data_IF_519213773384
#
_entry.id   IF_519213773384
#
_cell.length_a   1.000
_cell.length_b   1.000
_cell.length_c   1.000
_cell.angle_alpha   90.00
_cell.angle_beta   90.00
_cell.angle_gamma   90.00
#
_symmetry.space_group_name_H-M   'P 1'
#
loop_
_entity.id
_entity.type
_entity.pdbx_description
1 polymer ?
#
# COMPACT_ATOMS: atom_id res chain seq x y z
N UNK A 1 -24.55 -19.47 0.08
CA UNK A 1 -23.53 -19.27 0.83
C UNK A 1 -22.93 -18.64 2.02
N UNK A 2 -23.13 -19.51 3.39
CA UNK A 2 -22.91 -19.01 4.65
C UNK A 2 -21.90 -18.13 4.62
N UNK A 3 -21.37 -17.13 5.14
CA UNK A 3 -20.17 -16.98 5.80
C UNK A 3 -19.70 -17.97 6.93
N UNK A 4 -18.24 -18.21 6.56
CA UNK A 4 -17.48 -18.80 7.63
C UNK A 4 -16.81 -17.96 8.88
N UNK A 5 -16.83 -18.73 10.01
CA UNK A 5 -16.17 -18.24 10.54
C UNK A 5 -15.03 -18.35 11.15
N UNK A 6 -13.77 -17.21 11.41
CA UNK A 6 -12.54 -17.85 11.36
C UNK A 6 -12.05 -17.83 13.20
N UNK A 7 -10.26 -18.59 13.60
CA UNK A 7 -10.50 -19.03 14.58
C UNK A 7 -10.89 -18.05 16.13
N UNK A 8 -11.00 -16.92 15.06
CA UNK A 8 -11.82 -15.52 16.39
C UNK A 8 -13.07 -15.18 16.92
N UNK A 9 -13.79 -16.08 15.91
CA UNK A 9 -15.56 -16.02 16.09
C UNK A 9 -15.77 -15.16 14.40
N UNK A 10 -15.19 -14.43 14.08
CA UNK A 10 -15.32 -13.34 12.98
C UNK A 10 -16.60 -13.87 11.93
N UNK A 11 -17.21 -13.35 10.91
CA UNK A 11 -17.65 -13.74 10.14
C UNK A 11 -16.71 -13.47 8.78
N UNK A 12 -16.07 -14.19 7.75
CA UNK A 12 -15.21 -14.23 6.61
C UNK A 12 -15.78 -14.91 5.42
N UNK A 13 -15.39 -13.65 4.41
CA UNK A 13 -15.98 -14.06 2.81
C UNK A 13 -15.58 -15.12 2.86
N UNK A 14 -15.87 -16.40 1.92
CA UNK A 14 -15.59 -17.46 1.70
C UNK A 14 -14.54 -17.29 0.58
N UNK A 15 -14.05 -16.21 -0.05
CA UNK A 15 -12.80 -16.63 -0.72
C UNK A 15 -11.28 -16.44 -0.13
N UNK A 16 -11.44 -15.99 1.81
CA UNK A 16 -10.69 -16.17 2.59
C UNK A 16 -10.27 -17.11 3.53
N UNK A 17 -11.45 -18.28 3.28
CA UNK A 17 -11.17 -19.15 3.60
C UNK A 17 -9.79 -20.38 3.02
N UNK A 18 -9.31 -21.07 3.72
CA UNK A 18 -8.70 -22.74 3.10
C UNK A 18 -10.05 -23.44 2.33
N UNK A 19 -9.67 -23.13 1.11
CA UNK A 19 -10.71 -24.57 0.08
C UNK A 19 -10.98 -25.14 1.05
N UNK A 20 -11.92 -26.15 1.32
CA UNK A 20 -11.56 -28.07 1.73
C UNK A 20 -10.73 -28.73 0.60
N UNK A 21 -10.06 -28.06 -0.21
CA UNK A 21 -9.15 -28.79 -1.20
C UNK A 21 -8.10 -28.61 -0.78
N UNK A 22 -7.63 -30.31 -0.29
CA UNK A 22 -6.20 -30.46 0.12
C UNK A 22 -5.22 -30.29 -1.06
N UNK A 23 -4.67 -29.27 -0.90
CA UNK A 23 -3.51 -28.83 -2.50
C UNK A 23 -2.45 -28.93 -1.52
N UNK A 24 -1.80 -30.30 -1.75
CA UNK A 24 -0.50 -30.76 -1.76
C UNK A 24 -0.07 -30.14 -3.08
N UNK A 25 -0.88 -30.01 -4.39
CA UNK A 25 -0.71 -30.32 -5.23
C UNK A 25 -0.53 -28.40 -5.94
N UNK A 26 0.53 -27.32 -6.21
CA UNK A 26 0.81 -26.47 -6.73
C UNK A 26 -0.49 -25.80 -7.71
N UNK A 27 -0.86 -26.40 -8.67
CA UNK A 27 -2.37 -26.18 -9.27
C UNK A 27 -3.38 -26.13 -8.44
N UNK A 28 -3.41 -26.66 -7.25
CA UNK A 28 -4.93 -26.68 -6.58
C UNK A 28 -4.96 -24.89 -6.06
N UNK A 29 -3.44 -24.40 -5.67
CA UNK A 29 -3.79 -23.10 -4.80
C UNK A 29 -4.44 -22.27 -6.24
N UNK A 30 -4.45 -22.04 -7.57
CA UNK A 30 -5.47 -21.11 -7.97
C UNK A 30 -6.78 -21.09 -8.15
N UNK A 31 -7.12 -22.63 -7.80
CA UNK A 31 -8.91 -22.56 -7.88
C UNK A 31 -8.96 -22.36 -6.01
N UNK A 32 -8.50 -22.36 -5.02
CA UNK A 32 -9.00 -22.02 -3.12
C UNK A 32 -9.96 -20.55 -3.59
N UNK A 33 -10.75 -20.98 -2.50
CA UNK A 33 -12.01 -19.92 -2.04
C UNK A 33 -12.76 -19.38 -3.27
N UNK A 34 -13.03 -18.25 -4.06
CA UNK A 34 -13.99 -18.15 -4.75
C UNK A 34 -13.75 -18.18 -6.06
N UNK A 35 -12.00 -18.69 -6.57
CA UNK A 35 -11.61 -19.35 -7.59
C UNK A 35 -12.32 -20.50 -8.02
N UNK A 36 -12.47 -21.75 -7.05
CA UNK A 36 -12.75 -23.25 -6.84
C UNK A 36 -14.60 -22.75 -6.86
N UNK A 37 -14.92 -21.79 -6.22
CA UNK A 37 -16.48 -21.93 -6.31
C UNK A 37 -17.10 -21.43 -7.82
N UNK A 38 -16.45 -20.41 -8.23
CA UNK A 38 -16.50 -20.11 -9.79
C UNK A 38 -16.27 -21.44 -10.80
N UNK A 39 -15.73 -21.98 -10.50
CA UNK A 39 -14.91 -23.50 -11.03
C UNK A 39 -16.12 -24.35 -10.90
N UNK A 40 -16.72 -24.96 -9.78
CA UNK A 40 -17.17 -25.61 -9.74
C UNK A 40 -18.41 -25.12 -10.27
N UNK A 41 -19.38 -23.89 -9.86
CA UNK A 41 -20.68 -23.55 -10.34
C UNK A 41 -20.40 -23.36 -12.13
N UNK A 42 -19.79 -22.81 -12.53
CA UNK A 42 -19.48 -22.99 -14.42
C UNK A 42 -19.66 -24.71 -14.52
N UNK A 43 -18.78 -25.25 -14.17
CA UNK A 43 -18.62 -27.25 -14.30
C UNK A 43 -20.66 -27.50 -14.25
N UNK A 44 -21.04 -26.86 -12.99
CA UNK A 44 -22.42 -27.68 -13.19
C UNK A 44 -23.23 -27.06 -13.59
N UNK A 45 -23.41 -25.76 -14.25
CA UNK A 45 -24.13 -25.41 -15.11
C UNK A 45 -23.87 -25.73 -16.61
N UNK A 46 -22.94 -26.75 -17.39
CA UNK A 46 -22.46 -27.05 -18.70
C UNK A 46 -22.87 -28.76 -17.92
N UNK A 47 -23.27 -29.37 -16.78
CA UNK A 47 -23.80 -30.66 -16.98
C UNK A 47 -25.37 -30.09 -17.58
N UNK A 48 -25.99 -31.48 -18.00
CA UNK A 48 -26.98 -32.18 -18.48
C UNK A 48 -27.90 -32.74 -17.66
N UNK A 49 -29.24 -32.41 -17.50
CA UNK A 49 -30.00 -32.79 -16.72
C UNK A 49 -29.98 -32.89 -14.89
N UNK A 50 -30.34 -33.99 -13.98
CA UNK A 50 -30.80 -34.00 -13.19
C UNK A 50 -29.16 -33.69 -12.03
N UNK A 51 -28.39 -34.18 -12.97
CA UNK A 51 -26.62 -34.06 -12.39
C UNK A 51 -26.27 -32.59 -12.68
N UNK A 52 -26.47 -31.33 -12.76
CA UNK A 52 -26.10 -29.89 -12.73
C UNK A 52 -27.31 -29.37 -12.09
N UNK A 53 -26.94 -27.89 -12.13
CA UNK A 53 -27.57 -26.41 -11.67
C UNK A 53 -29.10 -26.37 -12.43
N UNK A 54 -29.89 -26.30 -11.60
CA UNK A 54 -31.25 -26.09 -11.92
C UNK A 54 -31.40 -25.01 -12.92
N UNK A 55 -32.29 -24.37 -13.48
CA UNK A 55 -32.48 -22.72 -14.14
C UNK A 55 -32.85 -22.18 -12.50
N UNK A 56 -32.88 -22.26 -11.76
CA UNK A 56 -33.07 -21.69 -10.83
C UNK A 56 -31.29 -20.80 -10.15
N UNK A 57 -30.64 -22.13 -10.15
CA UNK A 57 -29.41 -22.33 -9.28
C UNK A 57 -28.58 -21.41 -10.70
N UNK A 58 -28.83 -21.52 -11.61
CA UNK A 58 -27.89 -21.07 -12.85
C UNK A 58 -28.42 -19.64 -13.11
N UNK A 59 -29.76 -19.05 -12.27
CA UNK A 59 -30.03 -17.91 -12.09
C UNK A 59 -29.29 -16.78 -11.04
N UNK A 60 -29.16 -17.82 -9.80
CA UNK A 60 -28.13 -17.13 -8.95
C UNK A 60 -27.16 -16.92 -9.54
N UNK A 61 -26.68 -17.91 -9.92
CA UNK A 61 -24.67 -18.00 -10.55
C UNK A 61 -24.59 -16.80 -11.38
N UNK A 62 -25.58 -16.30 -12.34
CA UNK A 62 -25.50 -15.17 -13.11
C UNK A 62 -25.64 -14.46 -12.50
N UNK A 63 -26.93 -14.00 -11.87
CA UNK A 63 -26.51 -12.72 -10.31
C UNK A 63 -25.52 -12.35 -9.81
N UNK A 64 -25.00 -13.48 -9.10
CA UNK A 64 -23.42 -13.53 -8.51
C UNK A 64 -22.76 -13.33 -9.66
N UNK A 65 -22.37 -13.34 -10.62
CA UNK A 65 -21.24 -12.73 -11.87
C UNK A 65 -21.53 -11.72 -11.73
N UNK A 66 -22.65 -11.25 -12.18
CA UNK A 66 -23.24 -9.56 -12.49
C UNK A 66 -22.56 -8.79 -11.17
N UNK A 67 -23.28 -9.49 -9.67
CA UNK A 67 -22.64 -8.16 -8.72
C UNK A 67 -21.32 -8.63 -8.89
N UNK A 68 -20.56 -9.72 -8.98
CA UNK A 68 -19.33 -10.20 -9.15
C UNK A 68 -18.49 -8.36 -9.80
N UNK A 69 -19.41 -8.43 -10.96
CA UNK A 69 -18.35 -8.14 -12.37
C UNK A 69 -18.27 -6.38 -12.17
N UNK A 70 -19.37 -6.20 -11.09
CA UNK A 70 -19.72 -4.88 -10.86
C UNK A 70 -18.85 -4.17 -9.75
N UNK A 71 -19.02 -4.94 -8.88
CA UNK A 71 -18.16 -4.50 -7.63
C UNK A 71 -16.71 -4.46 -8.46
N UNK A 72 -15.90 -5.68 -9.54
CA UNK A 72 -14.74 -5.89 -9.66
C UNK A 72 -14.77 -4.27 -11.08
N UNK A 73 -15.28 -3.89 -11.18
CA UNK A 73 -14.85 -2.48 -12.54
C UNK A 73 -15.14 -1.25 -11.53
N UNK A 74 -16.30 -1.26 -10.53
CA UNK A 74 -15.88 0.02 -9.32
C UNK A 74 -14.48 0.16 -8.33
N UNK A 75 -13.84 -1.50 -8.68
CA UNK A 75 -12.31 -1.43 -7.42
C UNK A 75 -11.15 -1.77 -8.69
N UNK A 76 -11.51 -2.07 -10.26
CA UNK A 76 -10.14 -1.99 -11.30
C UNK A 76 -10.07 -0.64 -11.13
N UNK A 77 -8.43 -0.23 -11.73
CA UNK A 77 -8.12 0.83 -11.86
C UNK A 77 -8.23 1.13 -13.42
N UNK A 78 -8.93 1.88 -13.53
CA UNK A 78 -9.19 2.15 -14.90
C UNK A 78 -8.37 3.96 -15.48
N UNK A 79 -7.36 3.52 -16.31
CA UNK A 79 -6.81 4.37 -16.83
C UNK A 79 -7.16 5.42 -17.69
N UNK A 80 -8.28 6.44 -17.08
CA UNK A 80 -8.84 7.39 -17.66
C UNK A 80 -8.21 8.72 -16.74
N UNK A 81 -8.01 8.40 -15.64
CA UNK A 81 -6.93 9.79 -14.72
C UNK A 81 -5.92 9.40 -15.18
N UNK A 82 -5.22 11.12 -15.30
CA UNK A 82 -3.53 10.70 -15.50
C UNK A 82 -3.00 10.55 -13.87
N UNK A 83 -1.65 10.04 -13.63
CA UNK A 83 -1.08 9.69 -12.56
C UNK A 83 -1.47 9.25 -11.85
N UNK A 84 -0.86 8.96 -10.51
CA UNK A 84 -1.07 7.96 -9.23
C UNK A 84 -2.43 8.56 -8.89
N UNK A 85 -2.85 9.64 -8.39
CA UNK A 85 -4.84 9.86 -7.76
C UNK A 85 -5.42 8.32 -8.41
N UNK A 86 -5.16 7.95 -9.35
CA UNK A 86 -6.13 6.66 -9.66
C UNK A 86 -5.46 5.36 -9.29
N UNK A 87 -4.81 5.38 -8.79
CA UNK A 87 -3.99 4.26 -7.82
C UNK A 87 -4.48 4.65 -6.12
N UNK A 88 -4.39 5.71 -5.93
CA UNK A 88 -4.90 6.73 -4.37
C UNK A 88 -6.43 6.02 -4.33
N UNK A 89 -7.31 6.47 -5.56
CA UNK A 89 -9.08 6.24 -5.19
C UNK A 89 -8.97 4.66 -4.94
N UNK A 90 -8.01 3.83 -5.73
CA UNK A 90 -8.49 2.58 -5.90
C UNK A 90 -8.46 1.63 -4.61
N UNK A 91 -7.31 2.22 -3.59
CA UNK A 91 -6.69 1.85 -2.47
C UNK A 91 -7.76 2.38 -1.30
N UNK A 92 -8.17 3.62 -1.63
CA UNK A 92 -8.96 3.95 -0.70
C UNK A 92 -10.88 3.14 -0.80
N UNK A 93 -10.87 3.01 -2.09
CA UNK A 93 -12.02 2.25 -2.23
C UNK A 93 -12.26 0.72 -1.47
N UNK A 94 -10.78 -0.12 -1.57
CA UNK A 94 -10.47 -1.15 -1.09
C UNK A 94 -10.90 -0.84 0.52
N UNK A 95 -10.36 -0.04 1.05
CA UNK A 95 -10.95 0.09 2.42
C UNK A 95 -12.28 0.36 2.92
N UNK A 96 -12.90 0.79 2.32
CA UNK A 96 -14.14 0.55 2.50
C UNK A 96 -15.00 -0.70 2.59
N UNK A 97 -14.26 -1.50 2.57
CA UNK A 97 -15.14 -3.18 2.20
C UNK A 97 -14.01 -3.83 3.49
N UNK A 98 -13.01 -3.19 4.05
CA UNK A 98 -12.17 -4.02 4.95
C UNK A 98 -12.09 -2.89 6.53
N UNK A 99 -12.08 -1.74 6.38
CA UNK A 99 -12.04 -1.12 7.35
C UNK A 99 -12.79 -1.11 8.72
N UNK A 100 -12.12 -1.35 9.96
CA UNK A 100 -12.99 -2.00 10.88
C UNK A 100 -13.62 -3.16 11.17
N UNK A 101 -12.52 -4.20 10.20
CA UNK A 101 -13.09 -5.54 10.18
C UNK A 101 -11.59 -5.87 10.48
N UNK A 102 -11.07 -6.10 11.74
CA UNK A 102 -9.99 -6.69 12.07
C UNK A 102 -9.54 -8.37 10.88
N UNK A 103 -10.62 -9.58 11.25
CA UNK A 103 -10.05 -10.65 10.46
C UNK A 103 -9.50 -10.61 9.03
N UNK A 104 -10.82 -9.74 8.15
CA UNK A 104 -10.11 -9.05 6.95
C UNK A 104 -8.81 -8.18 6.82
N UNK A 105 -8.36 -7.72 7.83
CA UNK A 105 -7.00 -6.33 7.59
C UNK A 105 -6.36 -7.55 8.09
N UNK A 106 -5.74 -8.56 9.17
CA UNK A 106 -4.65 -9.22 9.45
C UNK A 106 -5.17 -10.46 8.66
N UNK A 107 -5.92 -11.21 7.50
CA UNK A 107 -5.92 -11.97 6.20
C UNK A 107 -4.83 -11.37 5.91
N UNK A 108 -5.59 -10.06 4.92
CA UNK A 108 -5.13 -9.50 4.26
C UNK A 108 -2.82 -9.37 4.42
N UNK A 109 -2.83 -8.87 5.55
CA UNK A 109 -1.00 -8.88 5.60
C UNK A 109 -1.03 -10.32 5.55
N UNK A 110 -1.42 -11.59 6.39
CA UNK A 110 -0.75 -12.65 6.56
C UNK A 110 -0.54 -13.09 4.88
N UNK A 111 -1.86 -13.25 4.03
CA UNK A 111 -1.39 -13.51 2.27
C UNK A 111 -0.44 -13.01 1.80
N UNK A 112 -0.32 -11.50 1.87
CA UNK A 112 0.73 -10.78 1.70
C UNK A 112 1.87 -10.75 1.64
N UNK A 113 2.25 -11.15 2.79
CA UNK A 113 3.38 -11.44 3.69
C UNK A 113 3.93 -12.87 3.08
N UNK A 114 3.13 -13.68 3.40
CA UNK A 114 3.29 -14.85 3.02
C UNK A 114 3.37 -15.12 1.44
N UNK A 115 2.78 -14.86 0.87
CA UNK A 115 2.90 -14.98 -0.85
C UNK A 115 4.61 -14.10 -0.93
N UNK A 116 5.02 -12.83 -0.30
CA UNK A 116 5.92 -12.44 -0.70
C UNK A 116 7.29 -13.44 -0.70
N UNK A 117 7.09 -14.10 0.39
CA UNK A 117 7.84 -15.41 0.81
C UNK A 117 8.23 -17.11 0.17
N UNK A 118 6.95 -16.93 -0.57
CA UNK A 118 6.34 -17.78 -0.87
C UNK A 118 7.28 -18.76 -2.38
N UNK A 119 8.37 -19.43 -2.13
CA UNK A 119 8.66 -20.29 -3.61
C UNK A 119 10.38 -18.96 -3.88
N UNK A 120 10.67 -17.93 -2.90
CA UNK A 120 10.97 -16.61 -3.14
C UNK A 120 11.98 -17.02 -2.01
N UNK A 121 13.92 -16.52 -2.71
CA UNK A 121 14.76 -16.65 -1.87
C UNK A 121 15.34 -14.88 -1.82
N UNK A 122 13.79 -14.72 -0.95
CA UNK A 122 14.07 -13.19 -0.71
C UNK A 122 14.66 -12.99 1.16
N UNK A 123 15.78 -12.48 1.07
CA UNK A 123 16.40 -11.79 2.63
C UNK A 123 15.57 -10.86 2.97
N UNK A 124 14.74 -9.90 3.08
CA UNK A 124 13.79 -9.28 3.66
C UNK A 124 12.73 -8.64 3.13
N UNK A 125 12.06 -8.30 3.79
CA UNK A 125 10.48 -7.41 2.78
C UNK A 125 10.42 -6.48 4.00
N UNK A 126 10.10 -5.19 3.17
CA UNK A 126 9.81 -4.17 3.49
C UNK A 126 8.32 -3.86 3.28
N UNK A 127 7.43 -3.67 4.52
CA UNK A 127 5.89 -3.36 4.44
C UNK A 127 5.94 -1.66 4.73
N UNK A 128 5.21 -0.83 3.76
CA UNK A 128 4.90 0.12 4.31
C UNK A 128 3.46 0.70 4.99
N UNK A 129 3.79 1.29 5.83
CA UNK A 129 2.25 1.65 6.59
C UNK A 129 2.53 2.99 6.67
N UNK A 130 1.07 3.54 7.22
CA UNK A 130 1.21 4.95 7.80
C UNK A 130 1.10 4.53 9.01
N UNK A 131 2.05 6.23 9.72
CA UNK A 131 2.13 6.37 10.96
C UNK A 131 0.67 7.04 11.32
N UNK A 132 0.95 6.97 12.86
CA UNK A 132 -0.32 7.40 14.04
C UNK A 132 0.11 8.56 14.47
N UNK A 133 -0.52 9.25 14.43
CA UNK A 133 -0.61 10.78 15.93
C UNK A 133 0.16 10.20 17.25
N UNK A 134 -0.44 9.43 17.98
CA UNK A 134 0.11 8.49 18.83
C UNK A 134 1.12 7.21 18.66
N UNK A 135 1.82 7.53 19.88
CA UNK A 135 3.13 5.93 19.90
C UNK A 135 2.45 5.17 20.22
N UNK A 136 1.68 5.25 20.89
CA UNK A 136 0.89 3.69 21.69
C UNK A 136 -0.09 3.10 20.40
N UNK A 137 -1.10 4.01 20.13
CA UNK A 137 -1.75 3.37 18.41
C UNK A 137 -0.44 3.00 17.85
N UNK A 138 0.83 3.63 17.57
CA UNK A 138 1.41 3.00 15.84
C UNK A 138 2.42 1.65 17.01
N UNK A 139 2.25 1.61 17.43
CA UNK A 139 2.64 0.64 18.08
C UNK A 139 2.02 -0.70 18.06
N UNK A 140 0.83 -0.57 18.83
CA UNK A 140 -0.06 -1.16 18.57
C UNK A 140 -0.35 -2.11 17.04
N UNK A 141 -0.60 -1.25 16.29
CA UNK A 141 -0.51 -0.89 14.80
C UNK A 141 0.29 -1.62 14.33
N UNK A 142 1.69 -1.83 14.82
CA UNK A 142 2.99 -2.71 13.65
C UNK A 142 2.93 -4.15 14.67
N UNK A 143 2.54 -4.23 15.91
CA UNK A 143 2.74 -5.21 16.65
C UNK A 143 0.84 -6.43 16.23
N UNK A 144 0.25 -6.05 15.68
CA UNK A 144 -0.91 -6.47 15.19
C UNK A 144 -0.85 -7.16 14.19
N UNK A 145 -0.15 -6.51 13.10
CA UNK A 145 0.57 -7.07 11.89
C UNK A 145 2.01 -7.88 11.67
N UNK A 146 2.58 -8.00 12.89
CA UNK A 146 3.13 -8.95 13.59
C UNK A 146 2.79 -10.43 14.10
N UNK A 147 1.94 -10.46 14.96
CA UNK A 147 1.16 -11.09 15.62
C UNK A 147 0.66 -11.80 14.14
N UNK A 148 0.29 -11.34 12.96
CA UNK A 148 -0.54 -12.18 11.83
C UNK A 148 0.48 -13.68 11.07
N UNK A 149 1.94 -12.72 11.51
CA UNK A 149 2.76 -13.83 10.90
C UNK A 149 2.96 -14.86 12.21
N UNK A 150 2.75 -16.31 11.71
CA UNK A 150 3.15 -17.13 12.34
C UNK A 150 4.85 -17.53 12.24
N UNK A 151 5.17 -17.58 11.49
CA UNK A 151 6.48 -18.10 11.06
C UNK A 151 7.36 -17.38 11.57
N UNK A 152 8.48 -17.48 12.44
CA UNK A 152 9.13 -16.50 13.43
C UNK A 152 10.40 -16.12 12.23
N UNK A 153 10.79 -17.38 11.47
CA UNK A 153 11.92 -16.85 10.49
C UNK A 153 11.19 -16.04 9.42
N UNK A 154 9.77 -15.42 9.33
CA UNK A 154 9.38 -14.41 7.91
C UNK A 154 9.41 -13.04 8.78
N UNK A 155 8.93 -13.55 10.54
CA UNK A 155 9.00 -11.94 11.16
C UNK A 155 10.30 -11.90 10.79
N UNK A 156 11.28 -12.22 11.45
CA UNK A 156 12.96 -11.71 11.53
C UNK A 156 13.27 -10.87 10.16
N UNK A 157 13.03 -11.16 9.21
CA UNK A 157 12.97 -11.01 7.92
C UNK A 157 11.83 -9.61 7.49
N UNK A 158 10.79 -9.52 8.04
CA UNK A 158 9.33 -7.83 7.95
C UNK A 158 9.91 -7.36 8.40
N UNK A 159 10.29 -5.92 7.83
CA UNK A 159 10.17 -4.40 8.80
C UNK A 159 9.43 -3.55 7.97
N UNK A 160 9.36 -3.10 8.65
CA UNK A 160 8.25 -1.69 8.37
C UNK A 160 9.34 0.09 7.99
N UNK A 161 8.20 0.19 6.84
CA UNK A 161 8.75 1.95 6.36
C UNK A 161 7.67 2.77 7.09
N UNK A 162 7.61 3.60 7.54
CA UNK A 162 6.23 4.96 8.20
C UNK A 162 6.68 5.21 6.94
N UNK A 163 5.58 5.50 6.40
CA UNK A 163 4.98 6.28 5.02
C UNK A 163 4.32 7.84 5.26
N UNK A 164 4.59 8.81 5.11
CA UNK A 164 3.81 10.00 5.03
C UNK A 164 2.94 10.02 3.73
N UNK A 165 1.50 10.22 3.73
CA UNK A 165 0.81 10.70 2.91
C UNK A 165 1.12 11.83 2.38
N UNK A 166 1.71 12.34 1.38
CA UNK A 166 1.27 13.77 0.25
C UNK A 166 0.16 13.94 0.23
N UNK A 167 -0.34 15.35 0.39
CA UNK A 167 -2.03 15.64 0.05
C UNK A 167 -1.86 17.25 -0.05
N UNK A 168 -2.15 17.26 -1.48
CA UNK A 168 -2.51 18.80 -2.02
C UNK A 168 -3.33 19.46 -0.78
N UNK A 169 -2.45 20.72 -0.62
CA UNK A 169 -3.31 21.74 -0.01
C UNK A 169 -4.49 22.44 -0.86
N UNK A 170 -5.80 22.24 -0.30
CA UNK A 170 -7.00 22.82 -0.42
C UNK A 170 -7.33 24.07 0.26
N UNK A 171 -7.26 24.10 1.29
CA UNK A 171 -7.77 25.90 2.05
C UNK A 171 -5.97 26.30 2.65
N UNK A 172 -5.85 27.31 1.69
CA UNK A 172 -5.34 28.55 1.72
C UNK A 172 -5.43 29.56 2.45
N UNK A 173 -5.33 29.08 3.55
CA UNK A 173 -5.46 30.69 4.64
C UNK A 173 -4.74 31.76 4.73
N UNK A 174 -4.74 32.96 4.05
CA UNK A 174 -4.19 34.14 4.17
C UNK A 174 -2.86 34.66 5.59
N UNK A 175 -2.07 34.32 5.20
CA UNK A 175 -0.61 34.72 6.38
C UNK A 175 -0.02 32.88 7.18
N UNK A 176 -0.73 32.00 6.76
CA UNK A 176 0.21 30.50 6.31
C UNK A 176 0.60 30.12 5.84
N UNK A 177 2.18 29.06 5.89
CA UNK A 177 1.99 28.64 5.04
C UNK A 177 1.56 27.69 4.08
N UNK A 178 2.28 27.22 2.86
CA UNK A 178 1.65 26.23 2.26
C UNK A 178 1.44 24.55 2.96
N UNK A 179 0.85 24.52 2.85
CA UNK A 179 0.34 22.95 3.74
C UNK A 179 0.69 22.81 5.11
N UNK A 180 0.04 23.91 5.73
CA UNK A 180 0.14 24.09 7.24
C UNK A 180 -0.29 22.98 7.63
N UNK A 181 -1.75 22.49 7.11
CA UNK A 181 -2.33 21.01 7.75
C UNK A 181 -1.23 19.88 7.99
N UNK A 182 -0.69 19.79 6.66
CA UNK A 182 0.24 18.86 6.66
C UNK A 182 1.65 18.92 7.42
N UNK A 183 1.97 20.16 7.42
CA UNK A 183 3.25 20.16 8.44
C UNK A 183 2.75 20.44 10.25
N UNK A 184 1.66 20.63 10.46
CA UNK A 184 1.23 20.15 11.91
C UNK A 184 1.15 18.76 12.02
N UNK A 185 0.41 17.60 11.18
CA UNK A 185 0.21 16.68 11.33
C UNK A 185 1.85 15.99 11.11
N UNK A 186 2.48 16.54 10.19
CA UNK A 186 4.20 15.72 10.16
C UNK A 186 4.92 15.55 11.51
N UNK A 187 4.70 17.01 12.41
CA UNK A 187 4.86 17.47 13.35
C UNK A 187 4.55 16.32 14.55
N UNK A 188 3.31 16.15 14.61
CA UNK A 188 2.28 14.66 15.17
C UNK A 188 3.59 13.12 15.20
N UNK A 189 3.20 13.04 13.42
CA UNK A 189 3.72 11.59 13.36
C UNK A 189 5.25 11.81 13.85
N UNK A 190 5.89 12.93 13.61
CA UNK A 190 7.37 13.04 14.05
C UNK A 190 7.24 12.70 15.78
N UNK A 191 7.01 13.00 16.70
CA UNK A 191 7.01 13.25 17.82
C UNK A 191 6.55 11.94 18.30
N UNK A 192 5.20 11.39 17.59
CA UNK A 192 4.92 9.78 18.15
C UNK A 192 5.84 8.71 17.71
N UNK A 193 6.54 9.01 16.70
CA UNK A 193 7.84 8.17 15.65
C UNK A 193 9.10 8.28 17.06
N UNK A 194 9.45 9.43 17.39
CA UNK A 194 10.43 9.75 18.25
C UNK A 194 10.03 8.57 19.39
N UNK A 195 8.51 9.53 20.21
CA UNK A 195 8.38 8.40 21.37
C UNK A 195 8.14 7.27 21.16
N UNK A 196 7.81 6.38 19.98
CA UNK A 196 8.05 5.02 20.04
C UNK A 196 9.48 4.17 19.76
N UNK A 197 10.11 5.25 19.36
CA UNK A 197 11.96 4.70 19.37
C UNK A 197 12.32 4.94 20.38
N UNK A 198 11.95 5.84 21.16
CA UNK A 198 12.66 6.04 22.67
C UNK A 198 12.19 5.25 24.00
N UNK A 199 11.49 4.28 23.49
CA UNK A 199 11.23 3.31 24.06
C UNK A 199 11.51 2.20 24.19
N UNK A 200 12.19 1.64 25.21
CA UNK A 200 12.45 0.08 24.88
C UNK A 200 11.70 -1.16 24.36
N UNK A 201 11.48 -1.80 23.49
CA UNK A 201 10.66 -2.54 23.16
C UNK A 201 11.05 -3.49 21.91
N UNK A 202 10.24 -4.40 21.62
CA UNK A 202 10.23 -5.11 20.46
C UNK A 202 10.02 -4.85 19.00
N UNK A 203 9.18 -3.38 19.02
CA UNK A 203 8.83 -2.79 18.20
C UNK A 203 9.63 -2.11 17.25
N UNK A 204 10.66 -1.47 17.82
CA UNK A 204 11.25 -0.92 17.00
C UNK A 204 12.09 -1.76 16.31
N UNK A 205 12.86 -2.67 17.15
CA UNK A 205 13.47 -3.57 15.50
C UNK A 205 13.40 -4.14 14.26
N UNK A 206 11.79 -3.77 14.21
CA UNK A 206 11.08 -4.22 12.89
C UNK A 206 10.95 -2.41 12.18
N UNK A 207 10.76 -1.17 12.74
CA UNK A 207 11.17 -0.22 12.10
C UNK A 207 12.44 0.49 11.29
N UNK A 208 12.30 0.51 10.57
CA UNK A 208 13.86 0.76 9.41
C UNK A 208 14.05 1.81 8.88
N UNK A 209 12.61 2.35 8.41
CA UNK A 209 13.05 3.86 8.07
C UNK A 209 11.71 4.62 7.70
N UNK A 210 11.86 5.47 6.75
CA UNK A 210 10.88 6.39 6.26
C UNK A 210 10.69 6.96 5.19
N UNK A 211 9.21 6.83 4.46
CA UNK A 211 8.85 7.31 2.91
C UNK A 211 8.04 8.45 2.75
N UNK A 212 7.16 8.94 2.12
CA UNK A 212 6.49 10.52 1.71
C UNK A 212 5.65 9.63 0.04
N UNK A 213 4.83 9.57 0.27
CA UNK A 213 4.11 8.84 -0.85
C UNK A 213 3.04 9.27 -0.74
N UNK A 214 1.85 8.86 -1.73
CA UNK A 214 0.67 9.66 -2.79
C UNK A 214 0.75 10.55 -3.31
N UNK A 215 0.23 11.49 -3.86
CA UNK A 215 0.12 12.16 -4.91
C UNK A 215 0.95 13.04 -5.51
N UNK A 216 2.19 13.27 -5.75
CA UNK A 216 3.01 14.38 -5.40
C UNK A 216 2.72 15.70 -6.35
N UNK A 217 1.55 15.79 -7.09
CA UNK A 217 1.09 17.03 -7.40
C UNK A 217 0.41 17.86 -6.85
N UNK A 218 1.08 18.95 -6.13
CA UNK A 218 0.37 19.79 -5.38
C UNK A 218 1.08 19.81 -3.83
N UNK A 219 1.94 19.27 -3.57
CA UNK A 219 2.74 18.66 -2.59
C UNK A 219 4.09 18.47 -2.84
N UNK A 220 4.90 19.80 -2.38
CA UNK A 220 6.39 19.88 -2.66
C UNK A 220 7.06 18.84 -1.02
N UNK A 221 8.32 18.71 -2.07
CA UNK A 221 9.55 17.93 -1.02
C UNK A 221 9.78 19.08 0.35
N UNK A 222 9.68 20.38 0.41
CA UNK A 222 9.94 21.41 1.27
C UNK A 222 9.13 21.12 2.70
N UNK A 223 7.95 20.92 2.48
CA UNK A 223 6.58 20.14 3.29
C UNK A 223 7.37 19.40 4.39
N UNK A 224 8.15 18.34 3.50
CA UNK A 224 8.73 17.11 4.72
C UNK A 224 10.20 17.60 5.00
N UNK A 225 10.90 18.38 4.67
CA UNK A 225 12.40 18.30 4.62
C UNK A 225 13.03 18.54 5.86
N UNK A 226 12.30 19.38 7.08
CA UNK A 226 12.34 19.49 8.77
C UNK A 226 12.50 18.04 9.41
N UNK A 227 11.39 17.61 8.81
CA UNK A 227 11.07 16.00 9.08
C UNK A 227 11.70 15.15 8.99
N UNK A 228 12.26 14.74 8.16
CA UNK A 228 13.29 13.68 7.63
C UNK A 228 14.37 13.77 7.87
N UNK A 229 14.99 15.60 7.87
CA UNK A 229 16.07 15.96 8.15
C UNK A 229 16.36 14.86 9.55
N UNK A 230 15.58 15.63 10.59
CA UNK A 230 15.19 15.32 12.23
C UNK A 230 15.00 14.09 12.30
N UNK A 231 14.35 13.20 11.65
CA UNK A 231 14.19 11.39 11.53
C UNK A 231 15.56 10.77 11.38
N UNK A 232 16.20 11.34 10.23
CA UNK A 232 17.46 10.68 9.48
C UNK A 232 18.43 11.41 10.49
N UNK A 233 18.55 12.01 11.55
CA UNK A 233 20.17 12.11 12.42
C UNK A 233 19.71 11.45 13.70
N UNK A 234 18.30 10.90 14.04
CA UNK A 234 17.71 10.37 15.68
C UNK A 234 18.00 9.20 15.12
N UNK A 235 19.18 9.04 16.37
CA UNK A 235 19.67 7.68 16.64
C UNK A 235 18.85 6.87 17.79
N UNK A 236 18.53 6.07 18.10
CA UNK A 236 17.92 5.28 18.77
C UNK A 236 18.59 4.01 18.76
N UNK A 237 18.05 2.87 20.07
CA UNK A 237 18.82 1.75 20.57
C UNK A 237 17.87 0.85 20.41
N UNK A 238 18.28 -0.55 20.45
CA UNK A 238 17.54 -1.86 20.15
C UNK A 238 17.72 -2.77 21.52
N UNK A 239 17.24 -3.33 21.73
CA UNK A 239 17.08 -4.12 22.91
C UNK A 239 18.87 -5.00 23.46
N UNK A 240 19.50 -4.92 22.13
CA UNK A 240 20.54 -5.64 22.08
C UNK A 240 21.35 -4.50 22.31
N UNK A 241 21.35 -3.30 22.71
CA UNK A 241 22.49 -2.37 23.06
C UNK A 241 22.62 -1.48 21.74
N UNK A 242 23.04 -2.00 20.31
CA UNK A 242 23.05 -1.72 19.12
C UNK A 242 22.39 -0.20 18.62
N UNK A 243 22.83 0.69 18.11
CA UNK A 243 22.47 2.54 17.62
C UNK A 243 22.10 1.82 16.20
N UNK A 244 21.23 2.39 15.89
CA UNK A 244 20.45 2.69 14.21
C UNK A 244 19.95 3.90 14.62
N UNK A 245 20.11 4.44 12.98
CA UNK A 245 19.17 5.63 12.62
C UNK A 245 18.29 4.79 11.35
N UNK A 246 17.24 5.76 11.05
CA UNK A 246 16.34 5.33 10.45
C UNK A 246 16.79 6.00 8.88
N UNK A 247 16.84 4.80 7.73
CA UNK A 247 16.71 5.30 6.50
C UNK A 247 15.74 6.11 5.63
N UNK A 248 15.90 6.61 4.53
CA UNK A 248 14.67 6.81 3.97
C UNK A 248 14.56 6.50 2.18
N UNK A 249 13.23 6.34 2.17
CA UNK A 249 13.13 6.57 0.98
C UNK A 249 11.58 8.00 0.64
N UNK A 250 12.02 8.26 -0.55
CA UNK A 250 10.59 9.31 -0.95
C UNK A 250 10.42 9.02 -2.64
N UNK A 251 9.18 9.12 -2.31
CA UNK A 251 8.27 8.84 -3.89
C UNK A 251 8.57 10.27 -4.43
N UNK A 252 8.95 10.38 -5.94
CA UNK A 252 9.27 11.45 -6.57
C UNK A 252 9.69 11.27 -7.77
N UNK A 253 9.32 12.07 -8.39
CA UNK A 253 9.34 12.57 -9.95
C UNK A 253 8.42 11.72 -11.04
N UNK A 254 7.36 10.37 -10.31
CA UNK A 254 6.16 10.03 -11.09
C UNK A 254 5.07 10.46 -11.53
N UNK A 255 4.81 11.67 -10.46
CA UNK A 255 3.82 12.15 -11.36
C UNK A 255 4.37 13.51 -11.47
N UNK A 256 4.16 14.18 -12.27
CA UNK A 256 4.39 15.84 -12.91
C UNK A 256 3.97 16.36 -13.95
N UNK A 257 3.64 17.87 -14.43
CA UNK A 257 3.34 18.00 -15.27
C UNK A 257 4.05 18.55 -16.27
N UNK A 258 5.46 18.46 -16.38
CA UNK A 258 6.26 17.91 -17.22
C UNK A 258 7.76 17.81 -16.49
N UNK A 259 8.67 17.31 -17.70
CA UNK A 259 9.91 16.33 -17.23
C UNK A 259 10.50 17.73 -16.40
N UNK A 260 10.29 18.73 -16.68
CA UNK A 260 11.41 19.71 -16.09
C UNK A 260 10.86 19.81 -13.83
N UNK A 261 9.76 19.89 -14.08
CA UNK A 261 9.14 19.70 -12.51
C UNK A 261 9.12 18.46 -12.05
N UNK A 262 9.50 17.34 -12.61
CA UNK A 262 9.79 15.72 -12.35
C UNK A 262 11.20 16.05 -11.39
N UNK A 263 11.94 16.56 -12.76
CA UNK A 263 13.65 16.81 -12.35
C UNK A 263 13.92 17.62 -10.75
N UNK A 264 13.08 18.35 -11.29
CA UNK A 264 12.74 19.39 -9.96
C UNK A 264 12.16 19.08 -9.00
N UNK A 265 11.64 18.68 -8.42
CA UNK A 265 11.25 17.39 -7.39
C UNK A 265 12.08 16.87 -6.78
N UNK A 266 13.10 15.88 -7.50
CA UNK A 266 14.16 15.11 -7.38
C UNK A 266 15.14 15.95 -6.48
N UNK A 267 15.98 17.36 -7.51
CA UNK A 267 16.65 17.78 -6.25
C UNK A 267 16.58 18.43 -5.21
N UNK A 268 14.80 18.57 -5.35
CA UNK A 268 14.21 19.21 -4.20
C UNK A 268 14.80 18.35 -2.78
N UNK A 269 14.06 16.90 -3.23
CA UNK A 269 14.01 15.96 -2.43
C UNK A 269 15.38 15.67 -1.89
N UNK A 270 16.94 15.50 -2.60
CA UNK A 270 17.97 15.27 -2.03
C UNK A 270 18.25 16.42 -1.67
N UNK A 271 18.40 18.17 -1.90
CA UNK A 271 18.67 18.94 -1.40
C UNK A 271 18.24 19.22 0.02
N UNK A 272 16.74 19.19 -0.15
CA UNK A 272 15.78 19.52 1.52
C UNK A 272 15.44 18.66 2.24
N UNK A 273 15.56 17.51 1.83
CA UNK A 273 14.96 16.51 2.88
C UNK A 273 16.58 15.89 3.48
N UNK A 274 17.84 16.11 2.68
CA UNK A 274 18.96 15.25 3.06
C UNK A 274 19.05 13.75 2.94
N UNK A 275 18.35 13.88 1.49
CA UNK A 275 18.82 12.30 0.98
C UNK A 275 20.25 11.90 0.86
N UNK A 276 20.60 10.89 1.36
CA UNK A 276 22.35 10.94 1.20
C UNK A 276 22.43 9.61 1.07
N UNK A 277 23.75 9.00 0.33
CA UNK A 277 23.83 7.30 0.01
C UNK A 277 23.72 6.21 1.17
N UNK A 278 22.49 5.73 0.64
CA UNK A 278 22.08 4.67 1.34
C UNK A 278 20.76 4.80 1.47
N UNK A 279 20.20 5.94 1.07
CA UNK A 279 18.69 6.24 1.26
C UNK A 279 18.26 5.71 -0.09
N UNK A 280 17.04 5.95 -0.93
CA UNK A 280 16.54 5.81 -1.99
C UNK A 280 15.67 6.70 -2.70
N UNK A 281 15.52 7.26 -3.91
CA UNK A 281 14.75 7.45 -4.60
C UNK A 281 13.14 6.60 -4.54
N UNK A 282 12.27 6.82 -4.75
CA UNK A 282 11.00 5.67 -5.35
C UNK A 282 10.83 6.58 -6.47
N UNK A 283 10.43 5.24 -7.43
CA UNK A 283 10.35 5.77 -9.26
C UNK A 283 11.35 6.89 -9.97
N UNK A 284 11.19 7.84 -9.49
CA UNK A 284 12.00 9.02 -10.11
C UNK A 284 12.06 8.57 -11.66
N UNK A 285 11.14 8.72 -12.29
CA UNK A 285 10.60 8.45 -13.67
C UNK A 285 11.11 9.42 -14.36
N UNK A 286 11.77 10.60 -14.30
CA UNK A 286 11.46 11.50 -14.61
C UNK A 286 13.38 12.04 -15.14
N UNK A 287 13.91 10.89 -14.37
CA UNK A 287 15.47 10.78 -15.21
C UNK A 287 15.85 10.09 -15.92
N UNK A 288 14.63 8.43 -16.11
CA UNK A 288 14.68 8.11 -17.68
C UNK A 288 13.88 8.70 -18.63
N UNK A 289 13.02 9.84 -18.71
CA UNK A 289 12.59 10.10 -19.70
C UNK A 289 13.62 10.55 -20.77
N UNK A 290 13.74 9.89 -21.95
CA UNK A 290 13.70 10.80 -23.31
C UNK A 290 13.21 12.13 -23.46
N UNK A 291 13.88 13.35 -23.60
CA UNK A 291 13.46 14.47 -23.41
C UNK A 291 13.06 14.43 -24.66
N UNK A 292 13.83 13.92 -25.97
CA UNK A 292 13.16 14.75 -27.20
C UNK A 292 12.02 14.25 -27.85
N UNK A 293 12.04 12.63 -27.51
CA UNK A 293 10.46 12.04 -27.48
C UNK A 293 9.77 12.44 -26.31
N UNK A 294 9.82 12.89 -25.36
CA UNK A 294 8.79 13.51 -24.41
C UNK A 294 8.33 14.77 -25.25
N UNK A 295 8.84 15.67 -25.58
CA UNK A 295 8.42 16.70 -25.94
C UNK A 295 7.58 17.07 -27.62
N UNK A 296 8.42 15.82 -28.22
CA UNK A 296 7.89 15.72 -29.61
C UNK A 296 6.35 15.05 -29.43
N UNK A 297 6.24 13.59 -28.76
CA UNK A 297 4.25 13.51 -28.37
C UNK A 297 3.60 14.77 -27.31
N UNK A 298 4.29 15.37 -26.63
CA UNK A 298 3.82 16.82 -26.04
C UNK A 298 3.44 17.76 -26.96
N UNK A 299 3.83 17.99 -28.12
CA UNK A 299 4.18 18.86 -29.17
C UNK A 299 2.76 18.20 -30.31
N UNK A 300 2.59 17.09 -30.18
CA UNK A 300 1.51 16.59 -31.18
C UNK A 300 0.28 16.71 -30.16
N UNK A 301 0.31 16.32 -28.90
CA UNK A 301 -0.99 16.00 -27.89
C UNK A 301 -1.34 17.82 -28.06
N UNK A 302 -0.55 18.76 -28.01
CA UNK A 302 -1.26 20.13 -27.88
C UNK A 302 -1.87 20.53 -29.10
N UNK A 303 -1.33 19.83 -30.47
CA UNK A 303 -1.98 20.31 -31.58
C UNK A 303 -3.37 19.83 -31.82
N UNK A 304 -3.53 18.62 -31.73
CA UNK A 304 -4.74 17.76 -31.64
C UNK A 304 -5.79 18.61 -30.64
N UNK A 305 -5.22 19.51 -29.55
CA UNK A 305 -6.40 20.25 -28.96
C UNK A 305 -7.24 21.06 -29.28
N UNK A 306 -5.85 21.77 -30.32
CA UNK A 306 -6.39 23.12 -31.38
C UNK A 306 -6.90 22.95 -32.51
N UNK A 307 -7.01 21.64 -32.60
CA UNK A 307 -7.96 21.57 -33.95
C UNK A 307 -9.24 20.68 -33.67
#
# INVERSE_FOLDING_TARGET
IYGAVNEHGDMLDYALLKSNYDCNNNSCRLLAGERWLLYESYQNCLKSGNTGFSDFDKNIFYRYLVLRTFFRSEMIQVNKMVGFSNFDQYQLRKEYFIEGKRAYENELVRLAVNASFEKQNICSLEARICPDIRSDKLARKINNKIECIKDENIKEKLFFVLHFPKQKDVDINEGEPRNSRLRKRMEKYTNAIVALLEKEGEVNRYIRGIDACANEIGCRPEVFAQYYRYLLDYSYKEEDGSSHNLMATYHVGEDFFDIVDGLRAIDEVMLFCGIYSGCRLGHALALGINTENYYKYKAVSYTHLRA
#
